data_IF_398624170010
#
_entry.id   IF_398624170010
#
_cell.length_a   1.000
_cell.length_b   1.000
_cell.length_c   1.000
_cell.angle_alpha   90.00
_cell.angle_beta   90.00
_cell.angle_gamma   90.00
#
_symmetry.space_group_name_H-M   'P 1'
#
loop_
_entity.id
_entity.type
_entity.pdbx_description
1 polymer ?
#
# COMPACT_ATOMS: atom_id res chain seq x y z
N UNK A 1 -14.11 0.24 -28.65
CA UNK A 1 -14.12 -0.78 -27.96
C UNK A 1 -12.85 -1.23 -27.86
N UNK A 2 -12.97 -2.63 -28.97
CA UNK A 2 -11.59 -3.46 -28.76
C UNK A 2 -10.38 -2.60 -28.82
N UNK A 3 -9.94 -1.58 -30.30
CA UNK A 3 -9.03 -0.87 -30.14
C UNK A 3 -8.63 0.10 -28.88
N UNK A 4 -9.46 0.29 -27.93
CA UNK A 4 -9.39 1.13 -26.62
C UNK A 4 -8.73 0.05 -25.83
N UNK A 5 -9.17 -1.36 -25.54
CA UNK A 5 -8.75 -2.30 -24.93
C UNK A 5 -7.52 -2.61 -25.74
N UNK A 6 -7.42 -2.87 -26.48
CA UNK A 6 -6.00 -2.81 -27.36
C UNK A 6 -4.84 -2.08 -26.99
N UNK A 7 -4.66 -0.94 -26.98
CA UNK A 7 -4.11 -0.45 -26.66
C UNK A 7 -4.12 -0.06 -25.04
N UNK A 8 -5.05 0.19 -24.22
CA UNK A 8 -4.61 -0.20 -22.82
C UNK A 8 -3.84 -1.39 -22.97
N UNK A 9 -4.21 -2.45 -23.46
CA UNK A 9 -3.48 -3.68 -23.34
C UNK A 9 -1.99 -3.60 -23.66
N UNK A 10 -1.67 -2.72 -25.07
CA UNK A 10 -0.20 -2.56 -25.69
C UNK A 10 0.43 -1.85 -24.65
N UNK A 11 0.05 -0.42 -23.99
CA UNK A 11 0.75 0.35 -23.14
C UNK A 11 0.60 -0.23 -22.18
N UNK A 12 0.18 -1.87 -21.05
CA UNK A 12 0.42 -2.79 -20.17
C UNK A 12 1.71 -3.58 -20.67
N UNK A 13 1.39 -4.27 -21.54
CA UNK A 13 1.81 -5.29 -22.36
C UNK A 13 3.11 -5.10 -23.43
N UNK A 14 4.23 -4.09 -22.82
CA UNK A 14 5.41 -4.27 -23.76
C UNK A 14 5.28 -5.81 -24.31
N UNK A 15 5.43 -5.70 -25.32
CA UNK A 15 5.89 -6.83 -26.96
C UNK A 15 6.36 -8.09 -26.09
N UNK A 16 5.62 -8.76 -25.28
CA UNK A 16 6.45 -9.98 -25.18
C UNK A 16 5.44 -11.95 -25.50
N UNK A 17 6.69 -12.36 -27.06
CA UNK A 17 6.34 -13.23 -27.31
C UNK A 17 7.15 -14.42 -26.11
N UNK A 18 6.94 -15.17 -25.71
CA UNK A 18 7.68 -15.89 -24.66
C UNK A 18 7.24 -17.28 -25.46
N UNK A 19 8.19 -18.04 -25.75
CA UNK A 19 8.39 -19.62 -26.61
C UNK A 19 9.14 -20.06 -25.13
N UNK A 20 8.33 -21.03 -24.18
CA UNK A 20 8.72 -22.12 -23.52
C UNK A 20 9.38 -23.57 -23.58
N UNK A 21 10.63 -23.54 -23.22
CA UNK A 21 10.87 -24.92 -23.26
C UNK A 21 10.97 -25.33 -22.23
N UNK A 22 9.95 -26.70 -21.60
CA UNK A 22 10.21 -27.01 -20.50
C UNK A 22 11.92 -28.29 -20.76
N UNK A 23 12.54 -28.00 -19.52
CA UNK A 23 12.96 -29.58 -19.20
C UNK A 23 13.39 -29.66 -18.11
N UNK A 24 12.86 -31.15 -18.02
CA UNK A 24 12.61 -32.06 -16.29
C UNK A 24 13.69 -31.55 -15.07
N UNK A 25 13.17 -31.86 -14.24
CA UNK A 25 13.74 -31.95 -12.48
C UNK A 25 14.97 -32.81 -12.39
N UNK A 26 16.14 -32.62 -11.78
CA UNK A 26 16.70 -33.31 -11.62
C UNK A 26 16.43 -33.99 -9.75
N UNK A 27 16.47 -35.01 -9.76
CA UNK A 27 16.23 -36.10 -8.37
C UNK A 27 17.60 -35.75 -7.50
N UNK A 28 17.42 -35.26 -6.24
CA UNK A 28 17.86 -35.40 -5.37
C UNK A 28 17.80 -36.43 -3.66
N UNK A 29 18.75 -37.87 -3.47
CA UNK A 29 18.73 -38.60 -3.08
C UNK A 29 18.86 -38.27 -1.23
N UNK A 30 17.97 -38.60 -0.32
CA UNK A 30 18.71 -38.68 1.11
C UNK A 30 19.56 -39.97 1.43
N UNK A 31 20.46 -39.63 2.50
CA UNK A 31 20.53 -40.56 3.80
C UNK A 31 20.91 -39.68 5.13
N UNK A 32 21.13 -39.95 6.14
CA UNK A 32 21.36 -39.14 7.40
C UNK A 32 22.81 -40.25 7.93
N UNK A 33 23.53 -39.58 8.92
CA UNK A 33 23.66 -39.94 9.99
C UNK A 33 23.18 -39.72 11.52
N UNK A 34 23.76 -40.53 12.66
CA UNK A 34 22.80 -40.67 14.18
C UNK A 34 23.50 -39.74 15.31
N UNK A 35 22.64 -39.69 16.26
CA UNK A 35 22.95 -39.24 17.52
C UNK A 35 23.94 -38.91 18.30
N UNK A 36 24.15 -38.20 18.76
CA UNK A 36 23.94 -38.07 20.74
C UNK A 36 24.73 -37.03 20.76
N UNK A 37 24.20 -36.58 22.36
CA UNK A 37 24.97 -35.87 23.67
C UNK A 37 24.17 -35.01 24.27
N UNK A 38 23.74 -35.59 25.64
CA UNK A 38 22.90 -34.07 26.73
C UNK A 38 23.72 -33.48 26.62
N UNK A 39 22.79 -31.61 27.49
CA UNK A 39 22.64 -31.52 28.39
C UNK A 39 22.60 -30.10 28.48
N UNK A 40 21.23 -30.01 29.94
CA UNK A 40 21.44 -28.49 29.88
C UNK A 40 19.93 -27.57 30.11
N UNK A 41 18.28 -27.97 30.39
CA UNK A 41 17.82 -27.25 30.96
C UNK A 41 17.68 -26.52 31.79
N UNK A 42 17.85 -24.78 31.21
CA UNK A 42 17.65 -23.96 32.01
C UNK A 42 16.73 -22.97 31.22
N UNK A 43 15.29 -22.16 31.64
CA UNK A 43 15.12 -21.44 31.76
C UNK A 43 14.88 -20.39 32.15
N UNK A 44 15.01 -19.46 30.62
CA UNK A 44 15.36 -18.11 30.83
C UNK A 44 14.19 -17.30 31.33
N UNK A 45 14.88 -16.92 32.43
CA UNK A 45 13.59 -15.72 33.49
C UNK A 45 12.86 -14.32 32.57
N UNK A 46 11.82 -14.47 32.35
CA UNK A 46 11.26 -13.02 31.88
C UNK A 46 11.16 -12.18 32.79
N UNK A 47 12.07 -11.00 32.47
CA UNK A 47 12.17 -10.33 33.71
C UNK A 47 10.87 -8.78 33.29
N UNK A 48 9.48 -8.82 34.20
CA UNK A 48 8.27 -7.90 33.77
C UNK A 48 9.36 -6.45 34.67
N UNK A 49 9.83 -5.84 33.74
CA UNK A 49 10.04 -4.32 33.91
C UNK A 49 8.39 -3.67 33.92
N UNK A 50 8.02 -3.36 35.28
CA UNK A 50 7.16 -2.80 35.67
C UNK A 50 7.56 -0.76 35.43
N UNK A 51 6.77 -0.41 34.73
CA UNK A 51 7.44 1.32 34.63
C UNK A 51 6.18 1.72 35.73
N UNK A 52 6.65 2.25 36.87
CA UNK A 52 5.71 3.08 37.65
C UNK A 52 5.42 4.35 37.06
N UNK A 53 4.11 4.65 36.51
CA UNK A 53 4.12 6.15 36.71
C UNK A 53 3.68 7.34 37.64
N UNK A 54 4.82 7.50 38.42
CA UNK A 54 4.65 8.69 39.47
C UNK A 54 4.02 10.03 38.45
N UNK A 55 2.73 10.53 38.79
CA UNK A 55 2.17 11.78 38.08
C UNK A 55 2.77 12.86 39.21
N UNK A 56 3.13 14.16 39.26
CA UNK A 56 3.49 14.91 39.81
C UNK A 56 1.83 15.22 40.69
N UNK A 57 2.08 16.01 42.05
CA UNK A 57 0.75 16.31 42.65
C UNK A 57 0.56 17.36 43.18
N UNK A 58 1.57 18.38 42.29
CA UNK A 58 1.10 19.32 42.87
C UNK A 58 0.91 20.62 41.65
N UNK A 59 -0.92 21.27 42.08
CA UNK A 59 -1.38 22.15 40.88
C UNK A 59 0.03 23.13 40.23
N UNK A 60 -0.50 23.68 39.04
CA UNK A 60 0.75 24.41 38.77
C UNK A 60 -0.15 25.82 38.94
N UNK A 61 1.25 26.73 39.62
CA UNK A 61 1.14 27.86 39.56
C UNK A 61 0.50 28.96 38.94
N UNK A 62 -0.49 30.12 39.71
CA UNK A 62 -1.32 30.76 39.40
C UNK A 62 -0.23 31.57 38.06
N UNK A 63 0.43 31.82 38.42
CA UNK A 63 1.61 32.64 36.98
C UNK A 63 1.66 31.50 35.56
N UNK A 64 1.53 30.28 35.59
CA UNK A 64 0.75 29.57 34.76
C UNK A 64 -0.26 29.80 34.01
N UNK A 65 -1.15 29.77 34.79
CA UNK A 65 -2.89 30.41 34.29
C UNK A 65 -3.09 31.92 33.83
N UNK A 66 -2.02 32.82 34.49
CA UNK A 66 -1.83 34.10 33.53
C UNK A 66 -1.05 34.22 32.31
N UNK A 67 -0.34 33.70 32.32
CA UNK A 67 0.49 33.34 30.72
C UNK A 67 -0.53 32.56 29.98
N UNK A 68 -1.15 31.64 30.19
CA UNK A 68 -2.11 31.12 29.49
C UNK A 68 -3.22 31.95 28.80
N UNK A 69 -3.72 32.88 29.68
CA UNK A 69 -4.61 33.91 29.38
C UNK A 69 -4.29 34.73 28.27
N UNK A 70 -2.98 35.16 28.31
CA UNK A 70 -2.66 36.32 27.41
C UNK A 70 -2.55 36.01 25.81
N UNK A 71 -2.53 34.66 25.68
CA UNK A 71 -2.63 33.88 24.76
C UNK A 71 -4.02 34.10 23.88
N UNK A 72 -4.43 34.58 24.07
CA UNK A 72 -5.89 34.80 23.15
C UNK A 72 -6.14 35.68 22.38
N UNK A 73 -5.47 36.77 22.56
CA UNK A 73 -5.42 38.02 21.06
C UNK A 73 -4.49 37.82 20.11
N UNK A 74 -2.78 37.19 20.25
CA UNK A 74 -2.30 36.33 19.44
C UNK A 74 -2.52 35.23 18.46
N UNK A 75 -3.66 34.87 18.82
CA UNK A 75 -4.46 33.79 18.48
C UNK A 75 -4.73 33.45 17.24
N UNK A 76 -5.28 34.47 16.52
CA UNK A 76 -5.65 34.33 15.24
C UNK A 76 -4.26 34.06 14.29
N UNK A 77 -3.15 35.10 14.20
CA UNK A 77 -2.42 34.70 13.18
C UNK A 77 -1.49 33.62 13.44
N UNK A 78 -1.01 33.61 14.67
CA UNK A 78 -0.52 32.22 14.92
C UNK A 78 -1.39 31.02 14.94
N UNK A 79 -2.55 30.72 14.66
CA UNK A 79 -3.18 29.25 14.29
C UNK A 79 -3.26 29.59 12.79
N UNK A 80 -3.82 30.41 11.95
CA UNK A 80 -3.42 30.72 10.52
C UNK A 80 -2.27 30.09 9.96
N UNK A 81 -0.81 31.01 10.94
CA UNK A 81 0.23 30.48 10.38
C UNK A 81 0.80 28.72 10.89
N UNK A 82 0.56 28.50 12.02
CA UNK A 82 0.62 26.88 12.37
C UNK A 82 -0.55 26.14 11.51
N UNK A 83 -1.72 26.32 11.05
CA UNK A 83 -2.60 25.49 10.21
C UNK A 83 -2.03 25.21 8.73
N UNK A 84 -1.28 26.10 8.48
CA UNK A 84 -0.62 26.15 7.26
C UNK A 84 0.42 25.98 6.70
N UNK A 85 1.49 25.13 7.89
CA UNK A 85 2.80 25.01 8.27
C UNK A 85 2.38 23.47 8.73
N UNK A 86 1.66 23.38 9.54
CA UNK A 86 1.33 22.00 9.91
C UNK A 86 1.20 21.17 8.67
N UNK A 87 -0.13 21.53 7.50
CA UNK A 87 -0.30 20.92 6.32
C UNK A 87 0.67 20.77 5.51
N UNK A 88 2.00 21.91 5.06
CA UNK A 88 2.69 21.42 4.35
C UNK A 88 4.12 20.97 5.12
N UNK A 89 4.34 20.64 6.19
CA UNK A 89 5.21 19.51 6.77
C UNK A 89 4.20 18.05 6.64
N UNK A 90 3.16 18.47 7.63
CA UNK A 90 2.57 16.81 7.01
C UNK A 90 2.62 16.43 5.57
N UNK A 91 2.19 17.15 4.48
CA UNK A 91 2.03 16.65 2.70
C UNK A 91 3.26 15.96 2.48
N UNK A 92 4.40 17.22 2.85
CA UNK A 92 5.82 16.99 2.23
C UNK A 92 6.00 15.83 1.54
N UNK A 93 6.61 14.60 1.93
CA UNK A 93 6.49 13.72 1.64
C UNK A 93 5.60 12.68 0.96
N UNK A 94 4.67 13.22 0.91
CA UNK A 94 3.33 13.07 -0.10
C UNK A 94 3.80 13.90 -1.09
N UNK A 95 4.03 14.96 -1.21
CA UNK A 95 4.17 15.69 -2.18
C UNK A 95 5.22 15.36 -3.06
N UNK A 96 6.25 15.56 -2.44
CA UNK A 96 7.59 14.92 -2.98
C UNK A 96 7.37 13.19 -3.97
N UNK A 97 6.84 12.28 -3.44
CA UNK A 97 5.83 10.92 -4.31
C UNK A 97 5.09 11.28 -5.44
N UNK A 98 4.71 12.15 -5.53
CA UNK A 98 3.57 12.84 -6.56
C UNK A 98 4.42 13.60 -7.70
N UNK A 99 5.92 14.23 -7.25
CA UNK A 99 6.86 14.55 -8.51
C UNK A 99 7.47 13.23 -9.00
N UNK A 100 7.62 12.23 -8.87
CA UNK A 100 7.95 10.97 -9.34
C UNK A 100 7.61 10.81 -10.44
N UNK A 101 7.80 10.24 -11.91
CA UNK A 101 7.69 10.01 -13.26
C UNK A 101 6.66 8.80 -12.92
N UNK A 102 4.75 8.92 -12.90
CA UNK A 102 3.84 7.87 -12.99
C UNK A 102 3.38 7.41 -14.61
N UNK A 103 3.59 6.08 -14.54
CA UNK A 103 2.83 5.46 -15.91
C UNK A 103 1.27 5.88 -15.88
N UNK A 104 0.59 6.42 -15.16
CA UNK A 104 -1.13 6.63 -15.22
C UNK A 104 -1.82 5.37 -14.93
N UNK A 105 -1.23 4.54 -15.02
CA UNK A 105 -2.23 2.81 -15.28
C UNK A 105 -3.60 2.71 -14.20
N UNK A 106 -3.69 3.56 -13.09
CA UNK A 106 -4.96 3.26 -12.44
C UNK A 106 -5.68 3.82 -12.71
N UNK A 107 -5.24 5.19 -13.25
CA UNK A 107 -6.35 6.40 -14.08
C UNK A 107 -7.50 5.75 -15.36
N UNK A 108 -6.39 5.24 -15.74
CA UNK A 108 -6.35 4.60 -16.72
C UNK A 108 -7.72 2.89 -16.82
N UNK A 109 -7.15 2.44 -15.85
CA UNK A 109 -7.73 1.12 -15.14
C UNK A 109 -9.12 1.67 -14.77
N UNK A 110 -9.15 3.01 -14.25
CA UNK A 110 -10.61 3.34 -13.12
C UNK A 110 -11.14 3.57 -14.34
N UNK A 111 -11.02 4.78 -15.54
CA UNK A 111 -12.10 5.15 -16.95
C UNK A 111 -12.09 3.72 -17.58
N UNK A 112 -11.57 2.71 -17.91
CA UNK A 112 -11.73 1.49 -18.07
C UNK A 112 -13.00 0.75 -17.67
N UNK A 113 -12.73 0.80 -16.62
CA UNK A 113 -14.16 0.22 -15.60
C UNK A 113 -15.55 0.62 -15.68
N UNK A 114 -15.14 2.20 -16.14
CA UNK A 114 -16.43 3.02 -15.64
C UNK A 114 -17.29 3.09 -17.11
N UNK A 115 -16.48 2.91 -18.07
CA UNK A 115 -17.35 2.51 -19.29
C UNK A 115 -18.12 1.64 -19.34
N UNK A 116 -18.31 0.56 -18.55
CA UNK A 116 -19.15 -0.29 -17.68
C UNK A 116 -20.49 -0.01 -16.49
N UNK A 117 -19.59 0.87 -15.50
CA UNK A 117 -19.96 1.25 -14.32
C UNK A 117 -20.95 2.42 -14.46
N UNK A 118 -20.73 3.41 -15.41
CA UNK A 118 -21.00 4.41 -15.55
C UNK A 118 -21.57 5.48 -14.18
N UNK A 119 -20.74 5.49 -13.83
CA UNK A 119 -20.32 6.40 -12.33
C UNK A 119 -20.10 8.26 -12.69
N UNK A 120 -21.07 8.47 -12.20
CA UNK A 120 -20.66 10.05 -12.62
C UNK A 120 -19.21 10.28 -12.28
N UNK A 121 -18.87 11.67 -13.51
CA UNK A 121 -17.85 12.30 -13.08
C UNK A 121 -17.16 13.00 -12.12
N UNK A 122 -18.10 13.59 -11.10
CA UNK A 122 -17.20 14.13 -10.18
C UNK A 122 -16.90 12.81 -9.02
N UNK A 123 -18.03 11.79 -8.77
CA UNK A 123 -17.37 10.81 -8.13
C UNK A 123 -16.64 10.13 -8.55
N UNK A 124 -16.61 9.93 -9.56
CA UNK A 124 -14.79 8.84 -10.52
C UNK A 124 -13.47 9.75 -10.21
N UNK A 125 -13.30 11.55 -10.29
CA UNK A 125 -12.58 11.90 -9.76
C UNK A 125 -12.31 11.61 -8.60
N UNK A 126 -13.28 11.58 -7.38
CA UNK A 126 -12.92 11.47 -6.02
C UNK A 126 -12.73 10.12 -6.09
N UNK A 127 -12.84 8.76 -6.73
CA UNK A 127 -12.66 7.56 -6.78
C UNK A 127 -10.94 7.59 -6.93
N UNK A 128 -10.54 8.75 -8.26
CA UNK A 128 -9.53 8.23 -8.94
C UNK A 128 -8.17 8.68 -7.87
N UNK A 129 -8.68 9.99 -7.19
CA UNK A 129 -7.96 10.56 -5.91
C UNK A 129 -7.70 9.84 -5.05
N UNK A 130 -8.79 9.06 -4.56
CA UNK A 130 -8.45 8.40 -2.85
C UNK A 130 -7.68 6.65 -3.37
N UNK A 131 -7.96 6.30 -4.64
CA UNK A 131 -7.08 5.60 -4.70
C UNK A 131 -5.52 5.70 -5.14
N UNK A 132 -5.27 6.71 -5.80
CA UNK A 132 -3.96 7.51 -6.09
C UNK A 132 -3.69 7.53 -4.60
N UNK A 133 -4.18 8.43 -3.78
CA UNK A 133 -3.88 8.63 -2.40
C UNK A 133 -3.30 7.04 -1.42
N UNK A 134 -4.20 6.37 -1.62
CA UNK A 134 -3.92 4.77 -1.03
C UNK A 134 -2.55 4.45 -1.53
N UNK A 135 -2.65 4.01 -3.18
CA UNK A 135 -1.57 3.73 -3.90
C UNK A 135 -0.08 4.49 -3.25
N UNK A 136 -0.20 5.88 -3.24
CA UNK A 136 1.17 6.59 -3.12
C UNK A 136 1.34 6.23 -1.66
N UNK A 137 0.60 6.31 -0.77
CA UNK A 137 1.04 5.80 0.81
C UNK A 137 1.43 4.76 0.72
N UNK A 138 0.88 3.46 0.40
CA UNK A 138 1.34 1.70 0.30
C UNK A 138 2.86 2.18 -0.13
N UNK A 139 3.01 2.78 -1.46
CA UNK A 139 4.41 2.62 -1.87
C UNK A 139 5.71 3.36 -0.85
N UNK A 140 5.21 4.25 -0.61
CA UNK A 140 5.93 5.12 0.72
C UNK A 140 6.17 3.65 1.70
N UNK A 141 5.10 3.22 2.36
CA UNK A 141 5.35 2.38 3.63
C UNK A 141 6.59 1.42 3.33
N UNK A 142 6.31 0.75 1.82
CA UNK A 142 6.79 -0.24 1.32
C UNK A 142 7.83 -0.33 0.87
N UNK A 143 8.76 1.15 0.13
CA UNK A 143 9.84 1.68 0.09
C UNK A 143 10.46 1.47 1.40
N UNK A 144 10.16 1.83 2.59
CA UNK A 144 10.60 1.56 3.77
C UNK A 144 10.71 0.47 4.64
N UNK A 145 9.26 -0.83 3.95
CA UNK A 145 9.73 -2.15 4.74
C UNK A 145 10.58 -2.71 4.12
N UNK A 146 10.72 -2.52 2.82
CA UNK A 146 11.88 -2.92 1.99
C UNK A 146 13.07 -2.88 2.02
N UNK A 147 13.36 -1.59 2.64
CA UNK A 147 14.92 -0.90 2.80
C UNK A 147 15.14 -0.44 1.36
N UNK A 148 14.16 -0.39 0.31
CA UNK A 148 14.42 0.00 -1.27
C UNK A 148 15.05 1.78 -1.10
N UNK A 149 16.19 1.81 -1.34
CA UNK A 149 17.20 3.14 -1.69
C UNK A 149 16.35 4.25 -2.70
N UNK A 150 15.63 3.37 -4.06
CA UNK A 150 15.53 3.88 -4.96
C UNK A 150 13.98 3.71 -5.28
N UNK A 151 13.10 4.81 -5.62
CA UNK A 151 11.55 4.70 -6.42
C UNK A 151 12.06 5.73 -7.84
N UNK A 152 11.81 4.54 -8.71
CA UNK A 152 11.26 5.19 -10.18
C UNK A 152 12.95 5.98 -10.67
N UNK A 153 14.00 5.49 -10.14
CA UNK A 153 14.94 6.02 -10.11
C UNK A 153 15.45 7.36 -9.71
N UNK A 154 14.52 8.01 -8.48
CA UNK A 154 14.68 9.01 -7.57
C UNK A 154 15.42 8.26 -6.45
N UNK A 155 16.10 9.16 -5.33
CA UNK A 155 15.91 8.40 -3.89
C UNK A 155 14.16 8.16 -3.49
N UNK A 156 13.91 7.38 -2.82
CA UNK A 156 13.24 6.79 -1.98
C UNK A 156 12.55 8.34 -0.92
N UNK A 157 11.22 7.81 -0.83
CA UNK A 157 10.97 8.89 0.44
C UNK A 157 11.22 9.13 1.63
N UNK A 158 11.76 7.82 2.19
CA UNK A 158 12.35 7.50 3.20
C UNK A 158 13.35 8.24 3.41
N UNK A 159 14.35 7.86 2.69
CA UNK A 159 15.84 8.43 2.17
C UNK A 159 16.04 10.01 2.30
N UNK A 160 14.89 10.87 1.65
CA UNK A 160 14.83 12.01 1.37
C UNK A 160 14.72 12.90 3.14
N UNK A 161 13.24 11.89 3.32
CA UNK A 161 13.18 13.09 4.79
C UNK A 161 13.32 12.41 6.36
N UNK A 162 13.41 11.05 5.94
CA UNK A 162 13.77 10.04 7.17
C UNK A 162 12.51 9.11 7.12
N UNK A 163 12.51 7.84 7.59
CA UNK A 163 11.71 7.11 8.15
C UNK A 163 10.33 7.71 8.81
N UNK A 164 10.65 8.00 10.17
CA UNK A 164 9.48 8.73 10.68
C UNK A 164 8.81 9.97 9.78
N UNK A 165 9.17 11.01 9.31
CA UNK A 165 8.28 11.40 8.57
C UNK A 165 7.34 11.06 7.79
N UNK A 166 8.62 10.07 6.82
CA UNK A 166 7.94 9.31 5.67
C UNK A 166 6.39 8.48 6.37
N UNK A 167 6.88 7.00 7.12
CA UNK A 167 5.59 6.67 8.00
C UNK A 167 4.24 7.57 8.13
N UNK A 168 4.78 8.47 8.84
CA UNK A 168 3.96 9.62 9.30
C UNK A 168 2.88 9.81 8.42
N UNK A 169 3.45 10.57 7.29
CA UNK A 169 2.68 11.20 6.22
C UNK A 169 2.06 10.20 5.04
N UNK A 170 2.28 8.77 5.25
CA UNK A 170 1.53 7.73 4.51
C UNK A 170 0.42 7.45 5.36
N UNK A 171 0.53 7.01 6.66
CA UNK A 171 -0.66 6.99 7.38
C UNK A 171 -1.69 7.64 7.41
N UNK A 172 -1.33 9.23 7.75
CA UNK A 172 -1.84 10.58 7.47
C UNK A 172 -3.03 10.38 6.26
N UNK A 173 -1.85 10.44 4.90
CA UNK A 173 -2.53 10.32 3.76
C UNK A 173 -3.86 9.53 3.47
N UNK A 174 -3.60 7.98 3.98
CA UNK A 174 -4.61 6.75 4.44
C UNK A 174 -5.95 6.94 4.98
N UNK A 175 -5.86 8.12 6.43
CA UNK A 175 -6.39 8.62 7.11
C UNK A 175 -7.79 9.65 6.22
N UNK A 176 -6.44 10.16 5.37
CA UNK A 176 -7.19 11.60 4.36
C UNK A 176 -8.43 10.82 3.38
N UNK A 177 -7.61 9.85 2.70
CA UNK A 177 -8.53 8.82 1.79
C UNK A 177 -9.56 7.90 2.22
N UNK A 178 -9.69 7.56 3.93
CA UNK A 178 -10.94 7.27 4.17
C UNK A 178 -12.10 8.51 4.33
N UNK A 179 -11.35 9.59 4.87
CA UNK A 179 -12.14 10.88 5.17
C UNK A 179 -12.84 11.23 3.77
N UNK A 180 -12.15 10.91 2.51
CA UNK A 180 -12.49 11.02 1.11
C UNK A 180 -13.50 10.38 0.55
N UNK A 181 -13.75 9.23 1.24
CA UNK A 181 -14.23 8.25 1.04
C UNK A 181 -15.39 8.23 1.23
N UNK A 182 -16.22 8.30 2.51
CA UNK A 182 -17.35 8.89 3.40
C UNK A 182 -18.16 9.86 2.54
N UNK A 183 -17.40 10.75 1.84
CA UNK A 183 -18.29 11.85 0.85
C UNK A 183 -19.02 11.04 -0.35
N UNK A 184 -18.43 10.20 -0.62
CA UNK A 184 -18.76 9.34 -1.91
C UNK A 184 -19.52 8.25 -1.76
N UNK A 185 -19.81 7.47 -0.48
CA UNK A 185 -20.42 6.47 0.38
C UNK A 185 -21.18 6.55 1.20
N UNK A 186 -22.50 5.39 1.47
CA UNK A 186 -23.36 5.37 2.71
C UNK A 186 -22.30 5.22 3.78
N UNK A 187 -22.67 5.04 4.87
CA UNK A 187 -22.52 4.75 5.91
C UNK A 187 -22.31 3.21 6.07
N UNK A 188 -23.22 2.40 5.59
CA UNK A 188 -23.20 0.99 5.23
C UNK A 188 -22.49 0.52 4.60
N UNK A 189 -22.12 1.27 3.56
CA UNK A 189 -21.27 0.21 2.86
C UNK A 189 -19.56 1.15 3.07
N UNK A 190 -19.16 1.68 3.91
CA UNK A 190 -18.28 2.60 4.00
C UNK A 190 -17.45 1.29 5.43
N UNK A 191 -18.01 0.20 5.65
CA UNK A 191 -17.53 -0.56 6.16
C UNK A 191 -16.66 -2.00 5.88
N UNK A 192 -17.54 -1.88 4.73
CA UNK A 192 -16.97 -3.00 3.53
C UNK A 192 -15.87 -2.39 3.26
N UNK A 193 -16.09 -0.94 2.41
CA UNK A 193 -14.43 -0.66 2.16
C UNK A 193 -13.50 -0.30 2.94
N UNK A 194 -14.00 -0.03 4.32
CA UNK A 194 -12.45 -0.20 5.37
C UNK A 194 -12.01 -1.53 5.58
N UNK A 195 -13.19 -2.60 5.47
CA UNK A 195 -12.81 -3.92 4.83
C UNK A 195 -11.83 -4.03 3.97
N UNK A 196 -12.11 -3.76 3.04
CA UNK A 196 -11.09 -3.84 1.58
C UNK A 196 -9.57 -3.64 1.78
N UNK A 197 -10.05 -1.75 2.85
CA UNK A 197 -8.35 -1.24 2.85
C UNK A 197 -8.09 -2.51 3.74
N UNK A 198 -8.51 -2.89 4.82
CA UNK A 198 -8.09 -3.60 5.68
C UNK A 198 -7.54 -5.15 5.28
N UNK A 199 -7.58 -5.42 4.05
CA UNK A 199 -7.40 -6.45 3.88
C UNK A 199 -5.79 -6.85 2.62
N UNK A 200 -5.39 -4.85 2.42
CA UNK A 200 -4.70 -4.55 1.63
C UNK A 200 -3.53 -4.81 2.66
N UNK A 201 -3.51 -4.93 4.29
CA UNK A 201 -2.90 -4.69 4.88
C UNK A 201 -2.69 -6.11 5.63
N UNK A 202 -3.65 -6.73 5.85
CA UNK A 202 -3.46 -8.10 6.14
C UNK A 202 -2.00 -9.39 4.86
N UNK A 203 -2.54 -8.56 3.82
CA UNK A 203 -1.79 -9.43 2.54
C UNK A 203 -0.44 -8.82 2.37
N UNK A 204 -0.13 -7.55 3.28
CA UNK A 204 1.39 -6.90 3.32
C UNK A 204 1.80 -7.51 4.47
N UNK A 205 1.08 -8.11 5.43
CA UNK A 205 1.46 -8.74 7.05
C UNK A 205 2.40 -10.22 6.67
N UNK A 206 1.30 -10.97 6.04
CA UNK A 206 1.88 -12.32 5.17
C UNK A 206 3.24 -12.35 4.62
N UNK A 207 3.17 -11.17 3.46
CA UNK A 207 4.49 -10.83 2.83
C UNK A 207 5.75 -10.94 3.72
N UNK A 208 5.89 -10.14 4.52
CA UNK A 208 6.43 -9.62 5.36
C UNK A 208 6.99 -10.68 6.44
N UNK A 209 5.64 -11.04 7.14
CA UNK A 209 6.06 -12.22 7.46
C UNK A 209 7.26 -13.25 7.07
N UNK A 210 6.54 -13.98 5.78
CA UNK A 210 7.24 -14.44 4.83
C UNK A 210 8.88 -14.62 4.66
N UNK A 211 8.98 -13.12 4.46
CA UNK A 211 10.53 -12.42 4.64
C UNK A 211 11.01 -12.43 5.66
N UNK A 212 10.72 -12.25 7.15
CA UNK A 212 11.13 -11.60 7.87
C UNK A 212 11.26 -13.41 8.70
N UNK A 213 10.42 -14.59 8.56
CA UNK A 213 10.99 -15.89 9.12
C UNK A 213 11.59 -16.89 7.82
N UNK A 214 11.98 -15.95 7.05
CA UNK A 214 13.21 -17.23 5.59
C UNK A 214 11.93 -18.23 5.24
N UNK A 215 10.12 -18.05 5.32
CA UNK A 215 9.33 -19.22 4.96
C UNK A 215 8.94 -19.16 3.24
N UNK A 216 9.09 -20.29 2.82
CA UNK A 216 9.15 -20.04 1.66
C UNK A 216 7.24 -20.40 1.12
N UNK A 217 6.30 -19.84 1.09
CA UNK A 217 5.52 -20.08 0.97
C UNK A 217 4.97 -21.18 -0.58
N UNK A 218 3.56 -21.64 -0.51
CA UNK A 218 3.12 -22.49 -1.72
C UNK A 218 2.65 -21.03 -2.37
N UNK A 219 2.49 -22.11 -3.69
CA UNK A 219 2.18 -20.62 -4.93
C UNK A 219 0.32 -20.47 -4.74
N UNK A 220 -0.24 -21.33 -4.14
CA UNK A 220 -1.61 -21.22 -3.58
C UNK A 220 -1.42 -19.82 -2.35
N UNK A 221 -0.92 -20.54 -1.99
CA UNK A 221 -0.72 -19.21 -0.46
C UNK A 221 0.11 -17.52 -1.42
N UNK A 222 0.89 -17.89 -2.02
CA UNK A 222 1.47 -16.29 -2.71
C UNK A 222 0.30 -16.21 -3.20
N UNK A 223 -0.31 -16.49 -4.33
CA UNK A 223 -1.53 -16.46 -5.30
C UNK A 223 -2.56 -15.25 -3.88
N UNK A 224 -2.92 -16.13 -3.10
CA UNK A 224 -4.13 -15.52 -2.00
C UNK A 224 -3.46 -13.94 -1.60
N UNK A 225 -1.81 -14.14 -1.02
CA UNK A 225 -1.36 -12.90 -0.50
C UNK A 225 -1.67 -11.88 -1.53
N UNK A 226 -1.07 -12.10 -2.97
CA UNK A 226 -1.11 -11.33 -4.10
C UNK A 226 -2.46 -10.50 -4.44
N UNK A 227 -3.69 -11.15 -3.89
CA UNK A 227 -4.82 -11.31 -3.73
C UNK A 227 -5.55 -9.90 -3.06
N UNK A 228 -4.67 -10.53 -1.68
CA UNK A 228 -5.03 -9.17 -0.53
C UNK A 228 -4.25 -7.71 -0.55
N UNK A 229 -2.95 -8.40 -1.11
CA UNK A 229 -2.30 -6.80 -1.16
C UNK A 229 -2.47 -6.15 -2.50
N UNK A 230 -2.23 -6.18 -3.66
CA UNK A 230 -2.09 -6.07 -4.93
C UNK A 230 -3.59 -6.03 -5.61
N UNK A 231 -4.23 -7.72 -5.56
CA UNK A 231 -5.74 -7.17 -5.75
C UNK A 231 -6.51 -6.45 -5.43
N UNK A 232 -6.81 -6.47 -3.97
CA UNK A 232 -7.56 -5.47 -2.88
C UNK A 232 -7.64 -3.91 -3.66
N UNK A 233 -6.66 -3.58 -3.75
CA UNK A 233 -6.58 -2.32 -4.02
C UNK A 233 -7.43 -2.15 -5.57
N UNK A 234 -7.08 -2.90 -6.49
CA UNK A 234 -8.41 -3.19 -7.82
C UNK A 234 -9.50 -3.36 -7.62
N UNK A 235 -9.96 -3.99 -6.50
CA UNK A 235 -11.68 -4.33 -5.66
C UNK A 235 -11.97 -3.64 -5.48
N UNK A 236 -11.16 -2.68 -4.26
CA UNK A 236 -11.45 -1.33 -4.01
C UNK A 236 -11.96 -0.31 -5.02
N UNK A 237 -11.69 -0.62 -6.25
CA UNK A 237 -11.67 0.73 -7.65
C UNK A 237 -12.94 0.15 -8.09
N UNK A 238 -13.27 -0.82 -7.90
CA UNK A 238 -14.39 -1.72 -9.10
C UNK A 238 -15.35 -1.44 -8.02
N UNK A 239 -15.30 -1.59 -6.24
CA UNK A 239 -16.31 -1.18 -5.46
C UNK A 239 -16.82 0.03 -5.07
N UNK A 240 -15.87 0.90 -5.07
CA UNK A 240 -16.40 2.24 -5.18
C UNK A 240 -17.03 3.04 -6.61
N UNK A 241 -16.98 2.36 -7.78
CA UNK A 241 -17.44 2.80 -8.77
C UNK A 241 -19.00 1.84 -8.79
N UNK A 242 -19.28 0.90 -8.75
CA UNK A 242 -20.44 0.00 -8.30
C UNK A 242 -21.39 0.78 -7.51
N UNK A 243 -20.31 1.00 -6.85
CA UNK A 243 -21.60 1.72 -5.11
C UNK A 243 -22.24 2.89 -5.72
N UNK A 244 -21.37 3.85 -6.58
CA UNK A 244 -21.67 5.15 -7.50
C UNK A 244 -22.07 4.94 -9.03
N UNK A 245 -22.23 3.87 -9.31
CA UNK A 245 -22.97 3.60 -10.94
C UNK A 245 -24.20 4.09 -10.90
N UNK A 246 -25.05 4.67 -12.02
CA UNK A 246 -25.97 5.32 -12.25
C UNK A 246 -26.67 3.86 -13.24
N UNK A 247 -26.00 3.04 -13.34
CA UNK A 247 -26.47 1.55 -14.46
C UNK A 247 -26.50 1.08 -13.60
N UNK A 248 -27.91 -0.17 -14.04
CA UNK A 248 -28.41 -0.91 -13.50
C UNK A 248 -27.36 -2.21 -13.59
N UNK A 249 -26.70 -2.47 -12.89
CA UNK A 249 -25.77 -3.26 -12.89
C UNK A 249 -26.36 -5.29 -12.25
N UNK A 250 -25.81 -5.98 -13.00
CA UNK A 250 -26.54 -7.24 -12.59
C UNK A 250 -25.74 -7.75 -11.70
N UNK A 251 -25.60 -8.40 -10.59
CA UNK A 251 -24.71 -9.30 -9.66
C UNK A 251 -24.04 -10.00 -10.18
N UNK A 252 -24.31 -11.07 -11.29
CA UNK A 252 -23.72 -11.89 -12.25
C UNK A 252 -22.46 -10.92 -12.98
N UNK A 253 -22.72 -9.48 -13.39
CA UNK A 253 -21.86 -8.96 -14.42
C UNK A 253 -20.71 -8.18 -13.12
N UNK A 254 -21.35 -7.70 -12.09
CA UNK A 254 -20.31 -7.61 -10.61
C UNK A 254 -19.60 -9.06 -10.30
N UNK A 255 -19.94 -10.00 -10.49
CA UNK A 255 -19.04 -11.32 -9.74
C UNK A 255 -17.59 -11.20 -10.69
N UNK A 256 -18.24 -11.16 -12.03
CA UNK A 256 -17.39 -11.18 -13.78
C UNK A 256 -16.21 -10.14 -13.47
N UNK A 257 -16.68 -8.91 -13.23
CA UNK A 257 -15.82 -7.80 -13.55
C UNK A 257 -15.10 -8.25 -11.70
N UNK A 258 -15.32 -8.47 -11.13
CA UNK A 258 -14.39 -8.86 -9.44
C UNK A 258 -13.50 -9.78 -9.89
N UNK A 259 -13.69 -11.31 -11.03
CA UNK A 259 -13.07 -12.30 -11.25
C UNK A 259 -11.94 -11.67 -12.00
N UNK A 260 -12.46 -10.71 -13.10
CA UNK A 260 -11.26 -10.05 -13.68
C UNK A 260 -10.20 -9.19 -13.61
N UNK A 261 -11.07 -8.61 -12.30
CA UNK A 261 -9.85 -7.32 -11.40
C UNK A 261 -9.17 -8.65 -10.58
N UNK A 262 -9.32 -9.14 -9.88
CA UNK A 262 -8.58 -10.10 -9.60
C UNK A 262 -7.67 -10.68 -9.73
N UNK A 263 -7.68 -11.59 -11.08
CA UNK A 263 -6.78 -11.86 -12.41
C UNK A 263 -5.81 -10.77 -12.87
N UNK A 264 -6.40 -9.84 -12.78
CA UNK A 264 -5.38 -8.22 -13.51
C UNK A 264 -4.68 -8.10 -12.01
N UNK A 265 -5.00 -8.07 -10.95
CA UNK A 265 -4.16 -7.88 -9.42
C UNK A 265 -2.83 -9.23 -9.60
N UNK A 266 -3.06 -10.33 -9.68
CA UNK A 266 -1.84 -11.41 -10.15
C UNK A 266 -1.58 -11.33 -10.75
N UNK A 267 -1.57 -10.74 -12.07
CA UNK A 267 -0.78 -10.75 -13.21
C UNK A 267 0.50 -9.64 -13.30
N UNK A 268 -0.32 -8.18 -12.46
CA UNK A 268 0.36 -7.26 -12.26
C UNK A 268 1.34 -6.97 -11.14
N UNK A 269 1.16 -7.89 -10.10
CA UNK A 269 2.27 -8.63 -9.00
C UNK A 269 3.14 -9.55 -9.48
N UNK A 270 2.94 -10.66 -10.50
CA UNK A 270 3.94 -11.46 -11.06
C UNK A 270 4.56 -10.65 -12.07
N UNK A 271 4.04 -10.42 -12.85
CA UNK A 271 4.98 -9.40 -13.91
C UNK A 271 6.12 -8.48 -13.14
N UNK A 272 5.73 -8.17 -11.78
CA UNK A 272 6.17 -6.67 -11.03
C UNK A 272 7.94 -7.36 -10.86
N UNK A 273 7.61 -8.43 -9.94
CA UNK A 273 8.40 -9.35 -9.61
C UNK A 273 9.30 -10.08 -10.29
N UNK A 274 8.49 -10.68 -11.78
CA UNK A 274 9.53 -11.21 -12.38
C UNK A 274 10.24 -9.99 -13.20
N UNK A 275 10.13 -9.14 -13.43
CA UNK A 275 10.78 -8.35 -14.26
C UNK A 275 11.40 -7.11 -13.40
N UNK A 276 11.66 -7.22 -11.94
CA UNK A 276 12.78 -6.71 -11.05
C UNK A 276 13.74 -7.53 -11.26
N UNK A 277 13.53 -8.79 -11.63
CA UNK A 277 14.88 -9.63 -11.98
C UNK A 277 15.42 -10.03 -13.42
N UNK A 278 14.75 -9.19 -14.52
CA UNK A 278 14.91 -9.62 -15.59
C UNK A 278 15.93 -8.47 -16.36
N UNK A 279 14.66 -7.02 -16.27
CA UNK A 279 14.50 -6.02 -16.68
C UNK A 279 15.41 -4.67 -16.45
N UNK A 280 16.63 -4.25 -17.44
CA UNK A 280 17.31 -3.70 -16.92
C UNK A 280 17.04 -2.00 -16.79
N UNK A 281 15.93 -1.76 -17.21
CA UNK A 281 15.10 -0.60 -16.90
C UNK A 281 14.65 -0.53 -15.21
N UNK A 282 14.05 -1.41 -14.73
CA UNK A 282 13.44 -2.37 -13.46
C UNK A 282 14.97 -2.01 -12.67
N UNK A 283 15.99 -2.62 -13.30
CA UNK A 283 17.59 -2.18 -12.69
C UNK A 283 17.58 -0.92 -12.19
N UNK A 284 17.84 0.05 -13.30
CA UNK A 284 17.54 1.58 -13.42
C UNK A 284 16.91 2.58 -12.32
N UNK A 285 15.76 2.04 -11.94
CA UNK A 285 14.38 2.33 -11.51
C UNK A 285 14.65 1.68 -10.10
N UNK A 286 14.93 0.40 -9.29
CA UNK A 286 14.85 0.23 -8.37
C UNK A 286 15.89 -0.33 -8.20
N UNK A 287 16.93 -1.13 -8.54
CA UNK A 287 18.07 -1.36 -8.15
C UNK A 287 18.13 -2.86 -8.83
N UNK A 288 19.49 -3.28 -8.92
CA UNK A 288 19.76 -4.40 -9.65
C UNK A 288 19.48 -5.78 -8.64
N UNK A 289 17.57 -6.57 -9.21
CA UNK A 289 17.25 -7.54 -8.64
C UNK A 289 17.09 -7.37 -7.39
N UNK A 290 16.76 -5.74 -7.02
CA UNK A 290 16.39 -5.87 -5.60
C UNK A 290 15.09 -6.28 -4.70
N UNK A 291 14.25 -7.29 -5.39
CA UNK A 291 14.21 -8.41 -4.89
C UNK A 291 14.31 -9.55 -4.23
N UNK A 292 15.71 -9.70 -4.38
CA UNK A 292 17.03 -10.48 -3.60
C UNK A 292 17.52 -9.92 -2.09
N UNK A 293 17.36 -8.64 -2.44
CA UNK A 293 18.10 -8.22 -1.33
C UNK A 293 17.02 -7.75 -0.19
N UNK A 294 15.44 -7.65 -0.68
CA UNK A 294 14.46 -7.52 0.59
C UNK A 294 14.72 -8.87 0.99
#
# INVERSE_FOLDING_TARGET
FILFWRRLFISLWGKLEVTVQVTDPFHYRDTPPDSSSSEGGSLSRYEERRVSLLLPHNAPSPDLVSQLCFSTAMSSDLNTRWKSQRLKVADAPYNYILTLPSKGIRGAFIDSLNVWLDAPEDKTSVIKEVIGMLHNSSLIIDDFQDNSPLRRGKPSTHTVFGPAQAINTATYIIVKAIDKIQEIVSHDALADIIGTITTIFQGQAMDLWWTANTTVPSIQEYLLMVNDKTGALFRLSLELLAINSEASISNSTLESLSSVVSLLGQYFQIRDDYMNLIDNKYTDQKGFCKDLDE
#
